data_IF_208567856498
#
_entry.id   IF_208567856498
#
_cell.length_a   1.000
_cell.length_b   1.000
_cell.length_c   1.000
_cell.angle_alpha   90.00
_cell.angle_beta   90.00
_cell.angle_gamma   90.00
#
_symmetry.space_group_name_H-M   'P 1'
#
loop_
_entity.id
_entity.type
_entity.pdbx_description
1 polymer ?
#
# COMPACT_ATOMS: atom_id res chain seq x y z
N UNK A 1 -2.45 -33.76 0.48
CA UNK A 1 -3.25 -32.80 0.56
C UNK A 1 -3.09 -31.54 -0.05
N UNK A 2 -4.41 -31.01 -0.65
CA UNK A 2 -4.29 -30.07 -1.34
C UNK A 2 -4.43 -29.09 -0.43
N UNK A 3 -3.28 -27.99 -0.72
CA UNK A 3 -3.52 -26.61 -0.15
C UNK A 3 -5.05 -25.93 -0.48
N UNK A 4 -6.12 -25.84 0.20
CA UNK A 4 -7.01 -24.76 -0.74
C UNK A 4 -6.53 -23.37 -0.14
N UNK A 5 -6.09 -22.79 -1.34
CA UNK A 5 -5.58 -21.12 -1.88
C UNK A 5 -6.81 -20.84 -1.09
N UNK A 6 -7.43 -20.25 -0.01
CA UNK A 6 -8.03 -19.56 0.84
C UNK A 6 -8.63 -18.05 0.03
N UNK A 7 -9.81 -17.92 -1.03
CA UNK A 7 -10.02 -16.78 -1.85
C UNK A 7 -10.29 -15.80 -1.02
N UNK A 8 -9.54 -14.54 -1.04
CA UNK A 8 -10.09 -13.16 -0.66
C UNK A 8 -11.04 -12.95 -1.22
N UNK A 9 -11.75 -13.02 -0.09
CA UNK A 9 -13.00 -12.42 -0.24
C UNK A 9 -13.49 -10.77 -0.92
N UNK A 10 -13.38 -10.84 -2.09
CA UNK A 10 -13.56 -9.31 -3.12
C UNK A 10 -14.47 -8.02 -2.22
N UNK A 11 -13.63 -7.19 -2.26
CA UNK A 11 -14.13 -6.51 -1.92
C UNK A 11 -14.48 -5.91 -0.24
N UNK A 12 -13.88 -6.70 0.36
CA UNK A 12 -14.27 -7.47 2.37
C UNK A 12 -12.81 -6.11 2.53
N UNK A 13 -13.25 -5.44 3.98
CA UNK A 13 -13.05 -4.69 4.58
C UNK A 13 -12.25 -4.95 6.10
N UNK A 14 -11.62 -4.76 6.60
CA UNK A 14 -11.08 -5.10 8.18
C UNK A 14 -10.70 -4.37 8.57
N UNK A 15 -11.48 -3.99 9.88
CA UNK A 15 -11.19 -2.47 10.78
C UNK A 15 -9.93 -2.59 12.05
N UNK A 16 -8.56 -2.34 12.60
CA UNK A 16 -7.97 -2.82 13.18
C UNK A 16 -7.59 -1.45 13.84
N UNK A 17 -6.75 -1.84 15.13
CA UNK A 17 -6.13 -0.64 15.88
C UNK A 17 -6.52 -0.78 16.89
N UNK A 18 -5.71 0.38 17.80
CA UNK A 18 -5.57 0.82 19.24
C UNK A 18 -6.52 1.11 20.02
N UNK A 19 -7.36 2.06 19.22
CA UNK A 19 -8.62 2.94 20.10
C UNK A 19 -10.06 1.49 18.81
N UNK A 20 -10.57 0.41 19.98
CA UNK A 20 -11.30 -0.07 19.70
C UNK A 20 -12.80 0.83 19.44
N UNK A 21 -12.80 1.97 20.62
CA UNK A 21 -14.01 3.28 20.44
C UNK A 21 -13.98 3.71 19.12
N UNK A 22 -13.01 4.63 18.72
CA UNK A 22 -12.83 4.72 17.56
C UNK A 22 -13.03 3.93 16.15
N UNK A 23 -12.51 2.65 16.08
CA UNK A 23 -12.84 1.58 15.34
C UNK A 23 -14.33 0.95 15.13
N UNK A 24 -15.15 1.10 16.01
CA UNK A 24 -16.37 0.98 16.16
C UNK A 24 -17.28 1.92 15.74
N UNK A 25 -16.86 3.27 15.73
CA UNK A 25 -17.88 4.49 15.20
C UNK A 25 -17.39 4.47 13.85
N UNK A 26 -15.85 3.90 13.44
CA UNK A 26 -15.71 4.27 11.62
C UNK A 26 -16.43 3.12 11.34
N UNK A 27 -16.38 1.88 11.67
CA UNK A 27 -17.20 0.59 10.97
C UNK A 27 -18.83 0.91 10.95
N UNK A 28 -19.39 1.81 12.15
CA UNK A 28 -20.99 2.47 11.64
C UNK A 28 -20.95 3.51 10.58
N UNK A 29 -19.97 4.29 10.73
CA UNK A 29 -19.82 5.23 9.38
C UNK A 29 -19.87 4.66 8.37
N UNK A 30 -18.85 3.75 8.04
CA UNK A 30 -18.79 3.08 6.68
C UNK A 30 -19.84 2.05 6.42
N UNK A 31 -20.54 1.70 7.08
CA UNK A 31 -22.04 1.11 6.75
C UNK A 31 -23.07 1.98 6.51
N UNK A 32 -23.29 3.02 6.92
CA UNK A 32 -24.62 3.80 6.95
C UNK A 32 -24.36 4.08 5.62
N UNK A 33 -23.53 4.15 4.40
CA UNK A 33 -23.36 4.52 3.49
C UNK A 33 -23.07 4.11 1.96
N UNK A 34 -23.30 2.47 2.45
CA UNK A 34 -23.24 2.32 0.93
C UNK A 34 -23.65 0.03 1.23
N UNK A 35 -24.95 -0.11 0.21
CA UNK A 35 -24.84 -1.55 0.46
C UNK A 35 -23.70 -2.48 0.22
N UNK A 36 -23.44 -3.55 0.69
CA UNK A 36 -23.04 -4.81 0.45
C UNK A 36 -21.89 -5.16 0.65
N UNK A 37 -20.96 -4.31 0.83
CA UNK A 37 -19.75 -4.54 0.84
C UNK A 37 -19.49 -5.21 2.40
N UNK A 38 -18.54 -5.97 2.46
CA UNK A 38 -18.33 -6.83 4.17
C UNK A 38 -17.44 -6.23 4.70
N UNK A 39 -17.89 -5.42 6.03
CA UNK A 39 -16.74 -4.65 6.57
C UNK A 39 -16.65 -5.56 8.16
N UNK A 40 -15.89 -5.62 8.51
CA UNK A 40 -15.63 -6.14 10.20
C UNK A 40 -14.97 -5.66 11.36
N UNK A 41 -14.93 -5.31 11.94
CA UNK A 41 -13.55 -5.52 13.12
C UNK A 41 -12.64 -6.07 13.87
N UNK A 42 -11.73 -6.32 13.65
CA UNK A 42 -10.56 -7.20 14.79
C UNK A 42 -10.31 -6.50 15.75
N UNK A 43 -10.00 -7.00 16.84
CA UNK A 43 -9.26 -6.38 18.21
C UNK A 43 -7.92 -6.44 17.94
N UNK A 44 -7.31 -5.19 18.50
CA UNK A 44 -6.11 -5.18 18.33
C UNK A 44 -5.15 -6.37 19.37
N UNK A 45 -4.41 -7.07 19.48
CA UNK A 45 -3.56 -7.58 20.13
C UNK A 45 -2.45 -8.30 19.41
N UNK A 46 -2.00 -9.55 20.44
CA UNK A 46 -0.70 -9.61 19.05
C UNK A 46 -1.35 -10.86 18.10
N UNK A 47 -2.43 -11.24 18.48
CA UNK A 47 -2.89 -12.12 17.93
C UNK A 47 -3.47 -11.72 16.08
N UNK A 48 -3.41 -10.48 16.14
CA UNK A 48 -3.89 -9.75 14.86
C UNK A 48 -3.75 -10.28 13.60
N UNK A 49 -2.31 -10.10 13.36
CA UNK A 49 -1.85 -11.03 12.06
C UNK A 49 -2.65 -11.94 11.64
N UNK A 50 -2.85 -12.74 12.55
CA UNK A 50 -2.83 -14.44 12.35
C UNK A 50 -4.92 -13.87 12.24
N UNK A 51 -5.17 -12.80 12.84
CA UNK A 51 -7.34 -12.80 12.28
C UNK A 51 -7.15 -12.31 11.12
N UNK A 52 -6.08 -11.60 10.76
CA UNK A 52 -6.06 -10.87 9.15
C UNK A 52 -6.10 -12.17 8.42
N UNK A 53 -4.92 -12.86 8.61
CA UNK A 53 -4.69 -13.87 7.64
C UNK A 53 -5.97 -15.17 7.80
N UNK A 54 -7.12 -15.49 8.68
CA UNK A 54 -7.73 -16.31 8.68
C UNK A 54 -9.21 -15.04 7.57
N UNK A 55 -9.45 -14.13 7.98
CA UNK A 55 -10.28 -13.38 7.06
C UNK A 55 -10.08 -13.08 6.18
N UNK A 56 -8.69 -12.84 5.55
CA UNK A 56 -8.29 -12.45 4.20
C UNK A 56 -8.97 -11.39 3.69
N UNK A 57 -8.73 -10.12 4.32
CA UNK A 57 -9.74 -9.12 3.63
C UNK A 57 -8.81 -8.14 2.30
N UNK A 58 -9.72 -7.68 1.41
CA UNK A 58 -9.09 -6.97 0.16
C UNK A 58 -8.26 -5.81 0.97
N UNK A 59 -8.91 -4.87 1.96
CA UNK A 59 -8.17 -4.22 2.62
C UNK A 59 -8.24 -4.11 3.72
N UNK A 60 -7.21 -3.68 4.38
CA UNK A 60 -7.44 -3.33 6.41
C UNK A 60 -7.11 -1.96 6.58
N UNK A 61 -8.00 -0.99 7.37
CA UNK A 61 -7.78 0.74 7.79
C UNK A 61 -7.33 -0.12 9.22
N UNK A 62 -6.39 0.31 9.18
CA UNK A 62 -5.61 -0.06 10.42
C UNK A 62 -5.39 1.23 11.39
N UNK A 63 -5.86 1.54 12.37
CA UNK A 63 -5.65 2.69 13.64
C UNK A 63 -4.61 2.61 13.89
N UNK A 64 -3.55 3.37 14.32
CA UNK A 64 -2.01 3.50 14.62
C UNK A 64 -2.88 4.28 16.37
N UNK A 65 -3.91 4.89 16.30
CA UNK A 65 -3.75 5.82 17.81
C UNK A 65 -3.44 7.05 17.34
N UNK A 66 -3.94 8.24 18.56
CA UNK A 66 -3.05 9.04 18.67
C UNK A 66 -2.04 9.38 18.88
N UNK A 67 -0.86 8.62 19.31
CA UNK A 67 0.59 9.00 19.46
C UNK A 67 0.97 7.47 19.17
N UNK A 68 1.29 7.39 17.55
CA UNK A 68 1.88 6.47 17.12
C UNK A 68 3.39 5.96 17.68
N UNK A 69 3.60 4.81 17.98
CA UNK A 69 5.03 4.40 18.15
C UNK A 69 5.76 3.15 17.37
N UNK A 70 6.86 2.60 17.30
CA UNK A 70 7.42 1.66 16.80
C UNK A 70 7.11 0.53 16.58
N UNK A 71 6.54 0.10 17.56
CA UNK A 71 5.47 -1.18 17.80
C UNK A 71 4.51 -0.76 16.91
N UNK A 72 3.48 0.27 16.68
CA UNK A 72 2.59 0.34 15.73
C UNK A 72 2.98 0.04 14.17
N UNK A 73 4.26 0.66 14.09
CA UNK A 73 4.90 0.74 12.61
C UNK A 73 5.26 -0.52 12.65
N UNK A 74 6.08 -1.61 13.17
CA UNK A 74 6.04 -3.00 13.20
C UNK A 74 4.86 -3.72 12.84
N UNK A 75 3.42 -3.53 13.42
CA UNK A 75 2.10 -3.85 13.09
C UNK A 75 1.83 -3.79 11.83
N UNK A 76 1.92 -2.38 11.22
CA UNK A 76 2.00 -1.84 10.06
C UNK A 76 2.46 -2.76 8.77
N UNK A 77 4.13 -3.09 9.09
CA UNK A 77 4.77 -4.18 8.01
C UNK A 77 4.24 -5.26 8.12
N UNK A 78 3.59 -5.80 9.68
CA UNK A 78 3.28 -7.35 9.60
C UNK A 78 1.85 -7.22 8.46
N UNK A 79 1.19 -6.52 8.62
CA UNK A 79 -0.23 -6.29 8.07
C UNK A 79 -0.13 -6.01 6.82
N UNK A 80 0.53 -5.09 6.52
CA UNK A 80 0.81 -5.07 4.95
C UNK A 80 1.31 -5.79 4.20
N UNK A 81 2.16 -6.79 4.83
CA UNK A 81 2.50 -8.16 4.31
C UNK A 81 1.48 -9.31 3.52
N UNK A 82 0.13 -8.98 4.71
CA UNK A 82 -0.73 -9.90 4.73
C UNK A 82 -2.21 -9.10 3.16
N UNK A 83 -2.18 -8.28 3.36
CA UNK A 83 -3.15 -7.03 2.58
C UNK A 83 -3.09 -5.46 2.70
N UNK A 84 -3.44 -5.33 1.72
CA UNK A 84 -3.77 -3.65 1.28
C UNK A 84 -3.87 -2.97 2.31
N UNK A 85 -2.57 -2.20 2.80
CA UNK A 85 -3.17 -1.55 4.38
C UNK A 85 -3.30 -0.03 4.60
N UNK A 86 -4.39 0.63 4.99
CA UNK A 86 -4.43 2.28 4.45
C UNK A 86 -4.36 2.31 6.44
N UNK A 87 -3.73 3.15 6.71
CA UNK A 87 -3.08 3.82 8.05
C UNK A 87 -3.77 5.22 8.67
N UNK A 88 -4.69 5.02 9.91
CA UNK A 88 -5.01 6.15 10.27
C UNK A 88 -4.49 6.69 11.66
N UNK A 89 -4.05 7.82 11.41
CA UNK A 89 -3.32 8.74 12.84
C UNK A 89 -3.96 9.91 13.02
N UNK A 90 -3.85 10.13 13.97
CA UNK A 90 -4.02 11.58 14.92
C UNK A 90 -2.86 12.44 14.39
N UNK A 91 -2.63 12.81 13.55
CA UNK A 91 -1.23 13.50 13.58
C UNK A 91 -1.05 14.62 12.07
N UNK A 92 -0.79 15.65 12.45
CA UNK A 92 0.20 16.64 11.25
C UNK A 92 1.66 16.23 10.96
N UNK A 93 2.07 15.27 11.77
CA UNK A 93 3.37 14.85 11.22
C UNK A 93 3.05 13.97 9.82
N UNK A 94 3.88 14.77 9.05
CA UNK A 94 4.20 14.09 7.63
C UNK A 94 5.12 12.60 7.84
N UNK A 95 5.91 12.65 8.78
CA UNK A 95 6.92 12.01 9.07
C UNK A 95 6.29 10.36 9.13
N UNK A 96 5.51 10.35 10.61
CA UNK A 96 4.50 8.94 10.82
C UNK A 96 3.45 8.51 9.49
N UNK A 97 3.22 9.46 8.46
CA UNK A 97 2.80 8.58 7.39
C UNK A 97 3.72 8.30 6.22
N UNK A 98 5.28 9.13 6.15
CA UNK A 98 6.58 8.68 5.45
C UNK A 98 6.77 6.84 5.98
N UNK A 99 6.99 7.24 7.92
CA UNK A 99 7.39 5.74 7.84
C UNK A 99 5.99 4.63 7.68
N UNK A 100 4.98 4.74 8.07
CA UNK A 100 3.98 3.69 7.53
C UNK A 100 4.25 3.62 6.09
N UNK A 101 4.14 4.34 5.34
CA UNK A 101 4.50 4.06 3.81
C UNK A 101 5.96 3.20 3.50
N UNK A 102 6.83 3.64 3.99
CA UNK A 102 8.13 2.57 4.40
C UNK A 102 7.73 1.11 5.24
N UNK A 103 6.93 0.76 5.70
CA UNK A 103 6.64 -0.16 6.31
C UNK A 103 5.68 -0.73 5.80
N UNK A 104 5.43 -0.29 4.31
CA UNK A 104 4.18 -1.18 3.16
C UNK A 104 3.34 -0.99 2.76
N UNK A 105 2.57 0.37 3.94
CA UNK A 105 1.50 0.73 3.75
C UNK A 105 1.00 1.48 1.82
N UNK A 106 -0.23 0.87 1.73
CA UNK A 106 -0.99 1.37 0.85
C UNK A 106 -1.24 2.58 0.68
N UNK A 107 -1.77 2.62 1.91
CA UNK A 107 -2.27 4.60 2.19
C UNK A 107 -1.99 5.07 3.88
N UNK A 108 -2.58 6.03 3.48
CA UNK A 108 -2.78 7.32 4.87
C UNK A 108 -3.51 7.85 5.13
N UNK A 109 -4.18 7.90 6.14
CA UNK A 109 -5.41 9.38 6.37
C UNK A 109 -5.11 9.85 7.65
N UNK A 110 -5.54 10.89 7.84
CA UNK A 110 -5.86 11.36 8.92
C UNK A 110 -6.74 10.61 9.92
N UNK A 111 -7.10 10.56 11.12
CA UNK A 111 -8.37 9.90 11.40
C UNK A 111 -9.85 10.90 11.52
N UNK A 112 -9.53 11.71 11.43
CA UNK A 112 -10.31 12.84 11.24
C UNK A 112 -11.31 12.94 9.74
N UNK A 113 -10.57 11.80 8.83
CA UNK A 113 -11.03 11.98 7.47
C UNK A 113 -12.36 11.81 7.04
N UNK A 114 -12.99 12.65 6.16
CA UNK A 114 -14.61 11.94 5.93
C UNK A 114 -15.01 11.11 5.49
N UNK A 115 -16.08 10.16 6.03
CA UNK A 115 -16.04 9.08 5.44
C UNK A 115 -16.40 8.99 4.27
N UNK A 116 -16.95 9.24 3.08
CA UNK A 116 -16.65 9.35 1.57
C UNK A 116 -15.58 9.47 1.42
N UNK A 117 -14.66 10.28 1.57
CA UNK A 117 -13.23 10.34 1.60
C UNK A 117 -12.19 9.23 1.32
N UNK A 118 -12.90 7.98 2.94
CA UNK A 118 -11.85 7.36 3.55
C UNK A 118 -13.04 6.12 2.24
N UNK A 119 -13.66 5.86 2.08
CA UNK A 119 -14.80 5.17 1.34
C UNK A 119 -13.91 4.96 -0.21
N UNK A 120 -13.31 6.27 -1.07
CA UNK A 120 -12.78 6.66 -1.79
C UNK A 120 -11.33 6.28 -1.49
N UNK A 121 -10.67 6.18 -0.66
CA UNK A 121 -9.19 5.85 -0.26
C UNK A 121 -9.38 4.42 -0.57
N UNK A 122 -10.42 3.33 0.01
CA UNK A 122 -10.09 2.14 0.33
C UNK A 122 -10.79 1.67 -1.43
N UNK A 123 -11.34 1.97 -2.15
CA UNK A 123 -11.70 1.96 -3.81
C UNK A 123 -10.26 1.85 -4.43
N UNK A 124 -9.38 3.15 -4.58
CA UNK A 124 -8.42 3.51 -5.54
C UNK A 124 -7.16 2.31 -4.53
N UNK A 125 -7.16 2.32 -3.24
CA UNK A 125 -6.10 0.99 -2.84
C UNK A 125 -6.22 -0.35 -2.98
N UNK A 126 -7.74 -0.81 -3.08
CA UNK A 126 -8.05 -2.14 -3.33
C UNK A 126 -7.69 -2.25 -5.47
N UNK A 127 -7.98 -1.07 -5.86
CA UNK A 127 -7.46 -0.81 -7.44
C UNK A 127 -6.11 -1.15 -7.57
N UNK A 128 -4.89 -0.74 -5.93
CA UNK A 128 -3.81 -1.20 -6.38
C UNK A 128 -3.03 0.54 -6.83
N UNK A 129 -3.81 1.06 -6.33
CA UNK A 129 -2.95 2.92 -5.99
C UNK A 129 -3.05 3.12 -4.56
N UNK A 130 -1.95 3.83 -4.88
CA UNK A 130 -1.34 4.54 -3.53
C UNK A 130 -1.88 5.77 -3.02
N UNK A 131 -2.67 5.49 -1.55
CA UNK A 131 -3.35 7.00 -1.25
C UNK A 131 -2.63 7.52 -0.12
N UNK A 132 -2.27 8.68 -0.94
CA UNK A 132 -1.71 9.70 0.09
C UNK A 132 -1.57 11.16 -0.13
N UNK A 133 -1.50 11.99 1.30
CA UNK A 133 -1.64 13.57 0.87
C UNK A 133 -0.32 13.95 -0.14
N UNK A 134 -0.40 14.92 -0.69
CA UNK A 134 0.64 15.19 -1.79
C UNK A 134 1.93 15.89 -0.82
N UNK A 135 1.95 15.91 0.04
CA UNK A 135 2.83 16.64 0.65
C UNK A 135 3.81 15.30 1.04
N UNK A 136 2.50 14.26 2.04
CA UNK A 136 3.86 13.12 2.23
C UNK A 136 4.16 12.09 1.08
N UNK A 137 4.01 12.67 -0.46
CA UNK A 137 4.15 11.84 -1.46
C UNK A 137 5.77 12.92 -1.88
N UNK A 138 5.44 14.01 -1.81
CA UNK A 138 7.09 15.02 -2.00
C UNK A 138 7.82 14.37 -1.12
N UNK A 139 7.78 14.80 0.09
CA UNK A 139 8.83 14.04 1.20
C UNK A 139 8.81 12.73 1.15
N UNK A 140 8.38 11.68 0.48
CA UNK A 140 8.85 10.44 0.38
C UNK A 140 9.48 10.34 -0.42
N UNK A 141 9.30 10.75 -1.81
CA UNK A 141 10.49 10.94 -2.80
C UNK A 141 12.01 11.71 -2.55
N UNK A 142 11.77 12.23 -1.44
CA UNK A 142 13.32 13.46 -1.31
C UNK A 142 13.74 12.60 -0.34
N UNK A 143 12.86 11.70 0.76
CA UNK A 143 13.59 11.05 1.60
C UNK A 143 14.20 9.87 0.71
N UNK A 144 13.68 9.07 -0.07
CA UNK A 144 14.09 8.07 -0.93
C UNK A 144 15.38 8.44 -2.14
N UNK A 145 14.86 9.59 -2.84
CA UNK A 145 16.46 10.32 -3.49
C UNK A 145 17.58 10.03 -2.76
N UNK A 146 17.75 10.68 -1.28
CA UNK A 146 18.58 10.82 -0.83
C UNK A 146 19.21 9.18 -0.24
N UNK A 147 18.20 8.44 0.20
CA UNK A 147 19.00 7.16 0.30
C UNK A 147 19.64 6.43 -0.86
N UNK A 148 18.79 6.95 -1.88
CA UNK A 148 19.37 6.01 -3.45
C UNK A 148 20.69 6.52 -3.97
N UNK A 149 20.89 7.97 -3.68
CA UNK A 149 22.18 8.69 -3.81
C UNK A 149 23.12 7.90 -3.01
N UNK A 150 23.28 7.22 -1.57
CA UNK A 150 24.08 6.77 -0.99
C UNK A 150 24.03 4.43 -1.24
N UNK A 151 23.09 4.54 -2.16
CA UNK A 151 23.06 3.42 -2.58
C UNK A 151 23.58 2.76 -4.35
N UNK A 152 24.47 1.38 -4.33
CA UNK A 152 24.53 1.50 -5.73
C UNK A 152 23.48 1.09 -6.93
N UNK A 153 23.69 1.31 -7.81
CA UNK A 153 22.47 1.32 -8.88
C UNK A 153 21.81 0.08 -9.15
N UNK A 154 20.32 -0.48 -8.66
CA UNK A 154 19.75 -1.31 -8.83
C UNK A 154 20.24 -2.50 -9.81
N UNK A 155 21.46 -3.24 -9.64
CA UNK A 155 22.03 -4.58 -10.33
C UNK A 155 20.56 -5.34 -11.29
N UNK A 156 19.37 -5.03 -11.15
CA UNK A 156 18.73 -6.00 -11.50
C UNK A 156 17.93 -6.39 -12.61
N UNK A 157 18.09 -5.14 -13.25
CA UNK A 157 17.16 -4.69 -14.55
C UNK A 157 17.64 -5.75 -15.35
N UNK A 158 18.45 -6.76 -15.30
CA UNK A 158 18.95 -7.87 -16.20
C UNK A 158 18.22 -9.04 -16.31
N UNK A 159 17.30 -9.52 -14.67
CA UNK A 159 16.21 -10.33 -14.17
C UNK A 159 14.82 -9.91 -14.84
N UNK A 160 14.52 -9.00 -15.37
CA UNK A 160 13.29 -8.69 -16.05
C UNK A 160 13.05 -9.03 -17.44
N UNK A 161 11.70 -10.20 -17.34
CA UNK A 161 11.54 -10.57 -18.62
C UNK A 161 11.75 -8.75 -19.64
N UNK A 162 11.48 -9.25 -20.96
CA UNK A 162 10.73 -7.96 -21.57
C UNK A 162 9.47 -7.49 -21.32
N UNK A 163 8.74 -8.02 -20.90
CA UNK A 163 6.79 -7.79 -19.92
C UNK A 163 6.76 -7.12 -19.21
N UNK A 164 7.78 -7.62 -18.02
CA UNK A 164 8.14 -7.04 -16.79
C UNK A 164 9.03 -5.80 -17.15
N UNK A 165 9.95 -5.23 -18.01
CA UNK A 165 10.42 -4.36 -17.79
C UNK A 165 9.07 -3.18 -18.41
N UNK A 166 8.77 -3.78 -19.81
CA UNK A 166 7.27 -2.77 -20.05
C UNK A 166 6.42 -2.35 -19.15
N UNK A 167 5.98 -3.25 -18.16
CA UNK A 167 5.19 -2.77 -16.72
C UNK A 167 5.66 -1.86 -15.92
N UNK A 168 6.97 -1.81 -15.62
CA UNK A 168 7.89 -0.99 -14.98
C UNK A 168 7.94 0.11 -15.26
N UNK A 169 8.05 0.70 -16.90
CA UNK A 169 7.97 1.66 -17.42
C UNK A 169 6.66 2.32 -17.02
N UNK A 170 5.35 1.81 -17.26
CA UNK A 170 3.92 2.40 -16.90
C UNK A 170 4.00 2.68 -15.51
N UNK A 171 4.38 1.65 -14.47
CA UNK A 171 4.22 2.08 -13.14
C UNK A 171 5.05 3.11 -12.72
N UNK A 172 6.43 3.61 -13.54
CA UNK A 172 6.87 4.79 -13.10
C UNK A 172 6.27 5.99 -14.00
N UNK A 173 5.47 5.94 -14.82
CA UNK A 173 4.76 7.13 -15.34
C UNK A 173 3.55 7.05 -14.87
N UNK A 174 3.53 6.52 -13.54
CA UNK A 174 2.56 6.92 -12.54
C UNK A 174 1.04 6.49 -12.49
N UNK A 175 0.88 5.39 -13.80
CA UNK A 175 -0.17 4.68 -14.70
C UNK A 175 -1.04 3.27 -13.51
N UNK A 176 -2.03 3.67 -13.17
CA UNK A 176 -2.67 2.63 -12.35
C UNK A 176 -2.86 1.19 -12.93
N UNK A 177 -2.95 0.21 -12.67
CA UNK A 177 -3.11 -1.28 -12.67
C UNK A 177 -3.96 -1.27 -13.85
N UNK A 178 -5.36 -0.72 -13.74
CA UNK A 178 -5.99 -0.33 -14.30
C UNK A 178 -5.56 -0.28 -16.28
N UNK A 179 -5.26 1.06 -15.89
CA UNK A 179 -4.91 1.32 -17.29
C UNK A 179 -3.28 0.89 -17.55
N UNK A 180 -2.93 0.01 -16.64
CA UNK A 180 -1.88 -1.10 -17.31
C UNK A 180 -2.40 -1.80 -17.91
N UNK A 181 -3.42 -2.79 -17.28
CA UNK A 181 -4.09 -4.21 -17.77
C UNK A 181 -4.52 -3.62 -19.40
N UNK A 182 -5.28 -2.09 -19.21
CA UNK A 182 -5.69 -1.84 -20.59
C UNK A 182 -5.08 -1.74 -21.67
N UNK A 183 -3.68 -0.92 -21.63
CA UNK A 183 -2.68 -0.74 -22.48
C UNK A 183 -1.94 -1.96 -23.07
N UNK A 184 -2.06 -3.30 -21.51
CA UNK A 184 -1.53 -4.40 -22.40
C UNK A 184 -2.18 -5.45 -22.79
N UNK A 185 -3.63 -5.07 -22.86
CA UNK A 185 -4.84 -6.15 -23.36
C UNK A 185 -4.48 -6.86 -21.96
N UNK A 186 -4.34 -7.33 -21.18
CA UNK A 186 -4.26 -8.34 -20.18
C UNK A 186 -5.49 -7.85 -18.57
N UNK A 187 -5.88 -8.95 -17.83
CA UNK A 187 -6.61 -8.64 -16.85
C UNK A 187 -5.77 -8.11 -15.69
N UNK A 188 -6.41 -7.02 -14.91
CA UNK A 188 -6.18 -6.32 -13.05
C UNK A 188 -5.31 -7.38 -12.25
N UNK A 189 -5.90 -8.74 -12.68
CA UNK A 189 -5.31 -9.52 -11.92
C UNK A 189 -3.82 -10.06 -12.40
N UNK A 190 -3.62 -10.32 -13.63
CA UNK A 190 -2.32 -10.20 -14.26
C UNK A 190 -1.16 -9.29 -14.32
N UNK A 191 -1.97 -8.12 -13.87
CA UNK A 191 -1.09 -7.13 -13.58
C UNK A 191 -0.10 -7.19 -12.16
N UNK A 192 -1.12 -7.42 -11.48
CA UNK A 192 -1.08 -7.81 -10.03
C UNK A 192 -0.14 -8.91 -10.07
N UNK A 193 -0.04 -10.21 -10.25
CA UNK A 193 0.88 -11.18 -10.50
C UNK A 193 1.69 -10.86 -10.91
N UNK A 194 2.21 -9.78 -12.11
CA UNK A 194 3.64 -9.19 -12.78
C UNK A 194 4.37 -8.49 -11.61
N UNK A 195 3.45 -7.60 -11.15
CA UNK A 195 3.97 -6.59 -10.50
C UNK A 195 4.57 -7.61 -8.74
N UNK A 196 3.87 -8.26 -7.95
CA UNK A 196 4.55 -9.39 -7.33
C UNK A 196 5.83 -10.19 -7.61
N UNK A 197 5.67 -10.52 -8.94
CA UNK A 197 7.16 -11.12 -9.56
C UNK A 197 8.19 -9.85 -9.48
N UNK A 198 7.81 -8.91 -10.10
CA UNK A 198 9.06 -7.72 -10.18
C UNK A 198 9.64 -7.39 -8.51
N UNK A 199 8.49 -7.51 -7.92
CA UNK A 199 9.10 -6.77 -6.73
C UNK A 199 10.29 -7.97 -5.72
N UNK A 200 9.37 -8.76 -6.14
CA UNK A 200 10.37 -10.00 -5.84
C UNK A 200 11.90 -9.91 -6.69
N UNK A 201 12.09 -10.19 -7.78
CA UNK A 201 13.30 -10.01 -8.34
C UNK A 201 13.95 -8.69 -8.39
N UNK A 202 13.28 -7.84 -7.90
CA UNK A 202 14.13 -6.15 -7.53
C UNK A 202 14.56 -6.11 -6.11
N UNK A 203 14.10 -6.74 -5.26
CA UNK A 203 14.42 -6.97 -3.90
C UNK A 203 12.83 -6.05 -3.61
N UNK A 204 12.07 -5.14 -4.02
CA UNK A 204 11.26 -4.39 -3.74
C UNK A 204 10.35 -4.82 -2.92
N UNK A 205 10.17 -3.52 -1.77
CA UNK A 205 8.10 -4.38 -1.02
C UNK A 205 7.36 -3.51 -2.11
N UNK A 206 7.33 -2.22 -1.40
CA UNK A 206 6.16 -1.41 -2.02
C UNK A 206 6.30 -0.89 -4.04
N UNK A 207 5.16 -0.61 -4.45
CA UNK A 207 4.84 0.14 -5.79
C UNK A 207 5.81 1.46 -5.92
N UNK A 208 5.77 2.07 -4.90
CA UNK A 208 6.61 3.66 -4.20
C UNK A 208 8.14 3.23 -4.75
N UNK A 209 8.51 1.89 -4.25
CA UNK A 209 10.32 2.13 -4.29
C UNK A 209 10.55 1.49 -5.60
N UNK A 210 9.64 1.13 -6.71
CA UNK A 210 9.64 0.41 -8.25
C UNK A 210 9.58 1.88 -8.45
N UNK A 211 8.92 2.37 -8.51
CA UNK A 211 8.56 4.05 -9.11
C UNK A 211 9.51 4.51 -8.95
N UNK A 212 10.16 4.92 -8.07
CA UNK A 212 11.31 5.79 -7.40
C UNK A 212 12.63 5.19 -7.99
N UNK A 213 12.74 4.38 -7.98
CA UNK A 213 13.78 2.77 -8.10
C UNK A 213 14.25 3.76 -10.26
N UNK A 214 13.04 3.13 -10.95
CA UNK A 214 12.71 3.27 -12.09
C UNK A 214 13.01 4.64 -12.83
N UNK A 215 12.32 5.41 -12.09
CA UNK A 215 12.48 6.68 -12.36
C UNK A 215 13.81 7.61 -12.13
N UNK A 216 14.92 7.47 -11.39
CA UNK A 216 16.30 7.50 -11.74
C UNK A 216 17.24 6.97 -12.53
N UNK A 217 16.74 5.69 -13.19
CA UNK A 217 17.50 5.10 -14.46
C UNK A 217 17.08 5.77 -15.22
N UNK A 218 16.12 6.70 -15.68
CA UNK A 218 15.55 7.34 -16.44
C UNK A 218 16.07 8.50 -17.03
N UNK A 219 16.28 9.36 -15.98
CA UNK A 219 16.88 10.31 -15.82
C UNK A 219 18.27 10.76 -16.45
N UNK A 220 18.65 11.97 -17.38
CA UNK A 220 19.59 12.04 -17.81
C UNK A 220 20.67 12.12 -16.92
N UNK A 221 22.15 11.43 -16.55
CA UNK A 221 23.12 12.06 -16.30
C UNK A 221 24.03 12.92 -16.49
N UNK A 222 23.19 14.42 -15.90
CA UNK A 222 23.99 15.34 -16.29
C UNK A 222 25.61 14.95 -15.54
N UNK A 223 26.26 15.30 -16.41
CA UNK A 223 28.13 15.70 -16.32
C UNK A 223 28.05 16.93 -15.73
N UNK A 224 28.34 16.98 -14.10
CA UNK A 224 28.81 18.46 -13.60
C UNK A 224 30.17 18.07 -14.02
N UNK A 225 30.86 19.05 -15.00
CA UNK A 225 32.21 19.13 -15.55
C UNK A 225 32.67 20.32 -14.71
#
# INVERSE_FOLDING_TARGET
>A
MSVRTASRAPGSVAIAGVDASYCRRLLQSLRSGNGSRPISTIAAGDDLPRQIAASLPSVILFDLGPSPDAKGLAVVAALSGLAKTIVLASTDDDGVAVQALKAGAAGFCPRDTSTDLLRRAVQLVEAGEIWVGRRVMVRLIEELALRTAAAPAVSGGEQLTPRERELVGFVAAGASNKDIARRLAISVKTVKTHLTSIFRKLGLSTRLELAVAVGRAAAPRTKVG
#
